data_IF_589413498518
#
_entry.id   IF_589413498518
#
_cell.length_a   1.000
_cell.length_b   1.000
_cell.length_c   1.000
_cell.angle_alpha   90.00
_cell.angle_beta   90.00
_cell.angle_gamma   90.00
#
_symmetry.space_group_name_H-M   'P 1'
#
loop_
_entity.id
_entity.type
_entity.pdbx_description
1 polymer ?
#
# COMPACT_ATOMS: atom_id res chain seq x y z
N UNK A 1 0.69 -11.17 31.96
CA UNK A 1 1.23 -10.66 30.54
C UNK A 1 0.01 -11.62 29.69
N UNK A 2 -0.68 -10.94 28.86
CA UNK A 2 -1.57 -11.80 27.80
C UNK A 2 -0.92 -11.20 26.08
N UNK A 3 -0.72 -12.51 25.80
CA UNK A 3 -0.18 -12.85 24.59
C UNK A 3 -1.03 -11.88 23.48
N UNK A 4 -0.33 -11.36 22.03
CA UNK A 4 -0.86 -10.62 21.34
C UNK A 4 -1.95 -11.47 20.47
N UNK A 5 -2.36 -12.72 20.60
CA UNK A 5 -3.42 -13.77 20.36
C UNK A 5 -4.24 -13.73 21.26
N UNK A 6 -4.01 -13.75 22.80
CA UNK A 6 -5.27 -13.62 23.84
C UNK A 6 -5.75 -11.95 23.72
N UNK A 7 -5.05 -11.39 23.13
CA UNK A 7 -5.94 -9.52 22.65
C UNK A 7 -6.79 -10.04 21.45
N UNK A 8 -6.17 -10.71 20.48
CA UNK A 8 -6.66 -11.45 19.13
C UNK A 8 -8.41 -12.25 19.64
N UNK A 9 -8.14 -12.86 20.61
CA UNK A 9 -9.48 -13.77 20.84
C UNK A 9 -9.96 -12.73 21.81
N UNK A 10 -9.62 -12.23 22.38
CA UNK A 10 -10.59 -11.26 23.19
C UNK A 10 -11.28 -10.04 22.58
N UNK A 11 -10.54 -9.48 21.49
CA UNK A 11 -11.34 -8.90 20.28
C UNK A 11 -11.70 -9.90 19.23
N UNK A 12 -12.83 -10.43 19.92
CA UNK A 12 -13.73 -11.40 18.89
C UNK A 12 -14.18 -10.35 17.85
N UNK A 13 -13.35 -10.87 16.79
CA UNK A 13 -14.52 -10.54 15.05
C UNK A 13 -15.41 -9.57 15.07
N UNK A 14 -13.82 -8.15 15.21
CA UNK A 14 -14.53 -6.89 14.58
C UNK A 14 -14.86 -7.08 13.29
N UNK A 15 -16.13 -7.84 12.74
CA UNK A 15 -17.46 -7.83 11.72
C UNK A 15 -17.25 -6.53 11.47
N UNK A 16 -16.21 -5.32 11.16
CA UNK A 16 -16.77 -3.92 10.85
C UNK A 16 -15.33 -4.11 9.90
N UNK A 17 -15.79 -3.46 8.79
CA UNK A 17 -14.57 -3.09 7.77
C UNK A 17 -13.37 -1.85 8.13
N UNK A 18 -12.40 -2.21 7.63
CA UNK A 18 -11.19 -1.42 7.92
C UNK A 18 -11.64 -0.04 7.78
N UNK A 19 -11.62 1.15 8.72
CA UNK A 19 -11.43 2.62 8.33
C UNK A 19 -10.64 3.25 7.71
N UNK A 20 -10.83 3.87 6.95
CA UNK A 20 -10.17 4.40 5.85
C UNK A 20 -9.24 5.89 6.21
N UNK A 21 -7.91 5.86 6.83
CA UNK A 21 -7.31 7.27 7.22
C UNK A 21 -6.72 8.16 6.47
N UNK A 22 -6.20 9.24 6.62
CA UNK A 22 -6.01 10.13 5.49
C UNK A 22 -4.64 9.74 4.68
N UNK A 23 -4.03 9.14 4.87
CA UNK A 23 -2.71 8.94 4.18
C UNK A 23 -2.55 7.53 3.91
N UNK A 24 -3.19 6.74 4.02
CA UNK A 24 -3.03 5.46 3.91
C UNK A 24 -4.25 4.46 3.28
N UNK A 25 -4.26 5.00 1.57
CA UNK A 25 -4.96 5.01 0.85
C UNK A 25 -4.87 3.34 0.38
N UNK A 26 -3.69 3.10 0.01
CA UNK A 26 -2.88 2.13 -0.47
C UNK A 26 -2.81 0.67 0.53
N UNK A 27 -2.77 0.79 2.01
CA UNK A 27 -3.06 -0.23 3.16
C UNK A 27 -4.26 -0.27 2.94
N UNK A 28 -5.59 0.62 3.04
CA UNK A 28 -6.79 0.26 3.31
C UNK A 28 -7.33 -0.46 2.36
N UNK A 29 -6.97 0.14 1.06
CA UNK A 29 -7.34 -0.65 -0.23
C UNK A 29 -7.11 -2.23 0.11
N UNK A 30 -5.61 -2.19 0.22
CA UNK A 30 -5.24 -3.69 -0.36
C UNK A 30 -6.54 -4.78 1.27
N UNK A 31 -6.49 -4.32 2.86
CA UNK A 31 -7.08 -4.73 4.05
C UNK A 31 -8.36 -4.89 3.88
N UNK A 32 -9.13 -3.59 2.85
CA UNK A 32 -10.42 -4.06 2.50
C UNK A 32 -10.93 -5.19 1.29
N UNK A 33 -9.93 -5.19 0.55
CA UNK A 33 -10.14 -6.53 -0.30
C UNK A 33 -10.13 -8.33 0.55
N UNK A 34 -9.39 -7.77 1.10
CA UNK A 34 -8.98 -8.91 2.04
C UNK A 34 -10.43 -9.52 3.26
N UNK A 35 -10.93 -8.14 3.02
CA UNK A 35 -11.69 -8.23 3.74
C UNK A 35 -13.13 -8.52 3.60
N UNK A 36 -13.39 -8.05 2.30
CA UNK A 36 -15.01 -8.01 0.95
C UNK A 36 -14.49 -9.71 0.37
N UNK A 37 -13.10 -10.42 0.17
CA UNK A 37 -13.16 -11.64 0.31
C UNK A 37 -13.41 -12.68 1.50
N UNK A 38 -12.90 -12.31 2.52
CA UNK A 38 -13.33 -12.89 3.96
C UNK A 38 -14.78 -13.35 3.87
N UNK A 39 -15.58 -12.66 3.40
CA UNK A 39 -17.40 -12.41 3.71
C UNK A 39 -17.82 -13.56 2.78
N UNK A 40 -19.59 -13.89 3.21
CA UNK A 40 -19.93 -14.89 1.90
C UNK A 40 -20.11 -13.97 1.05
N UNK A 41 -19.98 -15.32 -0.15
CA UNK A 41 -19.81 -14.46 -2.07
C UNK A 41 -19.09 -13.68 -2.09
N UNK A 42 -17.71 -13.41 -1.18
CA UNK A 42 -16.73 -12.38 -1.51
C UNK A 42 -16.60 -12.19 -2.43
N UNK A 43 -15.71 -13.62 -3.30
CA UNK A 43 -15.31 -13.40 -4.85
C UNK A 43 -16.03 -12.18 -5.76
N UNK A 44 -17.61 -12.83 -5.84
CA UNK A 44 -18.80 -11.60 -6.18
C UNK A 44 -18.75 -10.05 -5.74
N UNK A 45 -18.57 -10.11 -4.73
CA UNK A 45 -18.57 -9.12 -4.36
C UNK A 45 -17.32 -8.06 -4.56
N UNK A 46 -16.11 -8.35 -4.90
CA UNK A 46 -15.12 -7.58 -5.44
C UNK A 46 -15.26 -7.60 -6.67
N UNK A 47 -15.42 -8.54 -7.09
CA UNK A 47 -15.58 -8.12 -9.08
C UNK A 47 -17.06 -7.17 -9.04
N UNK A 48 -17.93 -6.97 -8.06
CA UNK A 48 -19.05 -5.82 -7.93
C UNK A 48 -18.28 -4.38 -7.55
N UNK A 49 -17.09 -4.47 -6.99
CA UNK A 49 -16.20 -3.29 -6.85
C UNK A 49 -15.55 -2.78 -8.36
N UNK A 50 -15.22 -4.11 -9.03
CA UNK A 50 -13.91 -3.85 -9.96
C UNK A 50 -14.82 -3.96 -11.39
N UNK A 51 -16.27 -4.15 -11.60
CA UNK A 51 -17.07 -4.33 -12.99
C UNK A 51 -18.30 -4.00 -12.94
N UNK A 52 -18.82 -4.06 -11.72
CA UNK A 52 -20.12 -3.52 -11.43
C UNK A 52 -20.89 -4.75 -12.00
N UNK A 53 -20.96 -5.72 -12.11
CA UNK A 53 -21.80 -6.88 -12.50
C UNK A 53 -22.84 -7.77 -11.64
N UNK A 54 -23.27 -7.51 -10.70
CA UNK A 54 -24.30 -8.05 -9.79
C UNK A 54 -25.02 -7.65 -8.68
N UNK A 55 -26.11 -7.19 -9.25
CA UNK A 55 -26.76 -5.85 -8.03
C UNK A 55 -27.40 -6.38 -6.74
N UNK A 56 -27.14 -8.10 -6.61
CA UNK A 56 -27.30 -8.26 -5.01
C UNK A 56 -26.22 -8.27 -4.19
N UNK A 57 -24.82 -8.60 -4.94
CA UNK A 57 -23.25 -8.17 -4.49
C UNK A 57 -22.76 -6.73 -4.11
N UNK A 58 -23.68 -5.92 -5.34
CA UNK A 58 -23.34 -4.12 -5.71
C UNK A 58 -23.78 -3.37 -3.74
N UNK A 59 -24.99 -3.90 -3.91
CA UNK A 59 -25.30 -3.73 -2.31
C UNK A 59 -24.99 -4.05 -1.36
N UNK A 60 -24.40 -5.34 -0.99
CA UNK A 60 -23.52 -5.96 0.28
C UNK A 60 -22.03 -5.18 -0.03
N UNK A 61 -21.36 -5.15 -1.06
CA UNK A 61 -20.25 -4.02 -1.92
C UNK A 61 -20.12 -2.76 -1.35
N UNK A 62 -21.28 -2.11 -1.41
CA UNK A 62 -21.73 -0.42 -1.27
C UNK A 62 -21.43 -0.35 0.11
N UNK A 63 -22.72 -1.23 0.86
CA UNK A 63 -22.42 -1.38 2.28
C UNK A 63 -21.09 -1.22 3.24
N UNK A 64 -20.46 -2.44 2.92
CA UNK A 64 -19.27 -2.86 3.13
C UNK A 64 -18.62 -1.18 2.83
N UNK A 65 -17.67 -0.79 2.05
CA UNK A 65 -17.50 0.70 1.67
C UNK A 65 -17.69 1.68 2.57
N UNK A 66 -18.81 1.69 2.29
CA UNK A 66 -19.36 3.25 3.52
C UNK A 66 -19.05 2.98 5.02
N UNK A 67 -18.87 1.58 5.33
CA UNK A 67 -19.10 1.48 6.51
C UNK A 67 -17.46 1.58 7.10
N UNK A 68 -16.39 1.74 5.76
CA UNK A 68 -15.15 1.90 6.51
C UNK A 68 -14.67 3.30 6.04
N UNK A 69 -15.49 3.76 6.52
CA UNK A 69 -15.26 5.53 5.46
C UNK A 69 -15.02 6.29 6.80
N UNK A 70 -14.46 6.64 7.28
CA UNK A 70 -15.00 8.20 8.33
C UNK A 70 -15.55 9.70 7.82
N UNK A 71 -16.32 10.21 8.56
CA UNK A 71 -17.74 10.92 7.82
C UNK A 71 -17.55 11.79 7.09
N UNK A 72 -16.15 12.49 6.81
CA UNK A 72 -15.86 13.61 6.03
C UNK A 72 -16.06 13.23 4.48
N UNK A 73 -15.48 11.73 4.25
CA UNK A 73 -15.31 11.21 2.87
C UNK A 73 -16.69 10.31 2.96
N UNK A 74 -17.22 10.15 3.52
CA UNK A 74 -18.80 9.19 3.58
C UNK A 74 -19.78 10.56 3.28
N UNK A 75 -19.96 11.62 3.93
CA UNK A 75 -20.36 12.99 3.10
C UNK A 75 -20.42 13.25 1.78
N UNK A 76 -18.84 13.17 1.30
CA UNK A 76 -18.32 13.38 0.04
C UNK A 76 -18.57 12.45 -1.35
N UNK A 77 -19.32 11.13 -0.90
CA UNK A 77 -19.68 9.92 -1.84
C UNK A 77 -20.96 9.21 -1.50
N UNK A 78 -21.41 9.40 -0.72
CA UNK A 78 -22.99 9.36 -0.17
C UNK A 78 -24.07 9.26 -1.39
N UNK A 79 -23.73 10.12 -2.24
CA UNK A 79 -24.92 10.32 -3.90
C UNK A 79 -24.82 8.75 -4.22
N UNK A 80 -23.89 8.41 -4.52
CA UNK A 80 -23.42 7.38 -5.50
C UNK A 80 -23.62 6.08 -4.72
N UNK A 81 -24.37 5.11 -5.82
CA UNK A 81 -25.47 4.25 -5.43
C UNK A 81 -24.70 2.43 -6.18
N UNK A 82 -23.52 2.90 -6.63
CA UNK A 82 -22.45 1.38 -7.00
C UNK A 82 -21.12 1.64 -6.51
N UNK A 83 -21.16 0.43 -6.02
CA UNK A 83 -20.17 0.09 -5.72
C UNK A 83 -18.65 0.83 -5.84
N UNK A 84 -19.01 0.28 -7.83
CA UNK A 84 -17.76 0.30 -8.49
C UNK A 84 -17.61 2.03 -8.00
N UNK A 85 -18.70 2.40 -8.46
CA UNK A 85 -18.30 4.42 -8.73
C UNK A 85 -18.12 5.07 -7.31
N UNK A 86 -18.44 4.08 -6.45
CA UNK A 86 -18.21 4.80 -5.21
C UNK A 86 -16.42 4.84 -4.70
N UNK A 87 -16.19 3.49 -4.93
CA UNK A 87 -14.70 3.21 -5.09
C UNK A 87 -14.07 3.77 -5.75
N UNK A 88 -14.17 4.19 -7.04
CA UNK A 88 -13.45 5.39 -7.65
C UNK A 88 -13.14 6.64 -7.56
N UNK A 89 -14.39 6.89 -6.71
CA UNK A 89 -14.66 8.20 -6.00
C UNK A 89 -13.47 8.42 -4.46
N UNK A 90 -14.07 7.09 -4.03
CA UNK A 90 -12.71 7.33 -2.69
C UNK A 90 -11.41 7.26 -3.33
N UNK A 91 -11.28 6.71 -4.41
CA UNK A 91 -9.32 6.71 -5.19
C UNK A 91 -9.19 8.32 -5.46
N UNK A 92 -10.55 8.47 -6.39
CA UNK A 92 -10.02 9.88 -6.26
C UNK A 92 -9.81 10.94 -5.48
N UNK A 93 -10.32 10.89 -4.65
CA UNK A 93 -10.72 12.23 -3.18
C UNK A 93 -9.18 11.42 -2.45
N UNK A 94 -8.97 10.28 -2.29
CA UNK A 94 -7.60 10.00 -1.34
C UNK A 94 -6.44 10.65 -2.44
N UNK A 95 -6.15 10.05 -3.32
CA UNK A 95 -4.83 9.80 -4.34
C UNK A 95 -5.14 10.80 -5.60
N UNK A 96 -6.21 12.09 -5.21
CA UNK A 96 -6.55 12.73 -6.50
C UNK A 96 -7.00 12.07 -8.24
N UNK A 97 -6.84 12.92 -9.01
CA UNK A 97 -7.12 12.25 -10.50
C UNK A 97 -6.15 10.63 -10.44
N UNK A 98 -6.38 9.86 -10.96
CA UNK A 98 -5.82 8.87 -10.40
C UNK A 98 -4.46 9.07 -11.57
N UNK A 99 -3.73 8.55 -10.63
CA UNK A 99 -2.70 8.72 -11.46
C UNK A 99 -1.46 7.48 -12.11
N UNK A 100 -1.88 7.68 -13.74
CA UNK A 100 -1.86 6.65 -14.98
C UNK A 100 -0.87 5.81 -14.27
N UNK A 101 -0.30 4.70 -14.44
CA UNK A 101 0.61 3.55 -14.19
C UNK A 101 1.94 3.73 -14.55
N UNK A 102 1.99 4.74 -15.56
CA UNK A 102 3.12 5.88 -16.12
C UNK A 102 3.61 6.54 -14.71
N UNK A 103 2.71 7.08 -14.65
CA UNK A 103 3.19 8.61 -13.78
C UNK A 103 3.55 7.79 -12.31
N UNK A 104 2.87 6.94 -12.00
CA UNK A 104 3.51 5.95 -10.38
C UNK A 104 4.98 5.44 -10.72
N UNK A 105 4.88 4.92 -12.04
CA UNK A 105 6.52 4.22 -12.04
C UNK A 105 7.53 5.28 -11.87
N UNK A 106 6.80 6.91 -12.98
CA UNK A 106 8.12 7.88 -12.87
C UNK A 106 8.13 8.08 -11.62
N UNK A 107 6.96 8.33 -10.76
CA UNK A 107 7.21 8.88 -9.19
C UNK A 107 8.08 7.90 -8.48
N UNK A 108 8.36 6.49 -8.57
CA UNK A 108 8.94 5.67 -8.08
C UNK A 108 10.61 5.29 -8.68
N UNK A 109 10.53 5.93 -9.94
CA UNK A 109 11.91 5.68 -10.14
C UNK A 109 12.32 7.00 -10.04
N UNK A 110 12.12 8.77 -9.66
CA UNK A 110 12.31 9.97 -9.40
C UNK A 110 12.97 9.68 -8.20
N UNK A 111 12.09 8.88 -6.42
CA UNK A 111 12.14 8.69 -5.49
C UNK A 111 13.44 7.76 -5.69
N UNK A 112 13.36 6.71 -6.34
CA UNK A 112 14.53 5.78 -6.75
C UNK A 112 15.94 6.37 -6.88
N UNK A 113 15.66 7.34 -8.02
CA UNK A 113 17.23 8.49 -8.28
C UNK A 113 17.28 9.34 -7.42
N UNK A 114 16.57 9.67 -6.66
CA UNK A 114 16.72 10.76 -5.31
C UNK A 114 17.29 10.09 -4.09
N UNK A 115 16.82 8.92 -4.14
CA UNK A 115 17.17 8.28 -2.79
C UNK A 115 18.54 8.29 -2.08
N UNK A 116 18.80 8.60 -0.86
CA UNK A 116 20.03 9.13 -0.16
C UNK A 116 19.71 9.27 1.26
N UNK A 117 20.93 9.08 1.78
CA UNK A 117 21.24 8.81 3.42
C UNK A 117 20.58 10.24 4.06
N UNK A 118 19.20 10.51 5.48
CA UNK A 118 18.84 10.86 5.98
C UNK A 118 19.49 11.36 7.06
N UNK A 119 19.91 12.46 7.32
CA UNK A 119 21.21 12.86 8.85
C UNK A 119 20.13 12.22 9.69
N UNK A 120 21.25 11.51 10.91
CA UNK A 120 20.23 11.19 11.81
C UNK A 120 19.44 9.46 11.74
N UNK A 121 19.56 9.03 10.77
CA UNK A 121 19.06 7.89 10.54
C UNK A 121 20.00 6.76 10.59
N UNK A 122 19.56 5.78 11.26
CA UNK A 122 20.40 4.56 11.47
C UNK A 122 20.56 3.33 10.30
N UNK A 123 21.96 2.38 9.96
CA UNK A 123 21.65 1.48 9.20
C UNK A 123 20.85 1.20 8.81
N UNK A 124 19.90 0.38 10.00
CA UNK A 124 18.98 -0.66 9.85
C UNK A 124 17.47 0.13 9.39
N UNK A 125 17.32 1.77 9.55
CA UNK A 125 16.01 2.45 9.15
C UNK A 125 16.54 2.56 7.43
N UNK A 126 17.75 3.64 7.10
CA UNK A 126 18.17 3.45 5.72
C UNK A 126 17.88 1.82 5.41
N UNK A 127 18.53 0.87 5.34
CA UNK A 127 17.95 -0.45 5.01
C UNK A 127 16.24 -0.62 4.65
N UNK A 128 15.71 -0.29 5.67
CA UNK A 128 14.36 -0.99 5.59
C UNK A 128 13.83 0.29 4.59
N UNK A 129 13.93 1.73 4.84
CA UNK A 129 13.67 2.62 3.65
C UNK A 129 13.56 2.32 1.92
N UNK A 130 15.10 1.66 2.05
CA UNK A 130 15.66 1.09 0.44
C UNK A 130 14.84 -0.07 0.19
N UNK A 131 14.70 -1.36 0.71
CA UNK A 131 13.78 -2.07 1.26
C UNK A 131 12.31 -2.06 0.61
N UNK A 132 11.92 -0.75 1.28
CA UNK A 132 9.91 -0.69 1.15
C UNK A 132 10.34 0.09 -0.45
N UNK A 133 10.98 0.99 -0.27
CA UNK A 133 11.27 1.37 -2.19
C UNK A 133 11.20 0.43 -3.28
N UNK A 134 12.17 -0.74 -3.01
CA UNK A 134 12.25 -1.57 -3.93
C UNK A 134 10.59 -2.63 -4.01
N UNK A 135 9.95 -3.01 -2.87
CA UNK A 135 8.95 -3.99 -2.34
C UNK A 135 7.79 -2.74 -3.59
N UNK A 136 7.91 -1.27 -3.43
CA UNK A 136 6.72 -0.96 -4.16
C UNK A 136 6.87 -0.83 -5.70
N UNK A 137 8.16 -0.73 -6.32
CA UNK A 137 8.81 -0.90 -7.37
C UNK A 137 8.10 -2.04 -8.12
N UNK A 138 8.80 -3.21 -7.49
CA UNK A 138 7.98 -4.48 -7.51
C UNK A 138 6.66 -4.44 -7.75
N UNK A 139 5.88 -4.47 -7.15
CA UNK A 139 4.57 -4.27 -6.79
C UNK A 139 3.90 -3.57 -8.45
N UNK A 140 4.75 -2.61 -9.02
CA UNK A 140 4.53 -2.38 -10.25
C UNK A 140 4.94 -2.51 -11.66
N UNK A 141 5.92 -4.00 -11.18
CA UNK A 141 7.09 -5.01 -11.93
C UNK A 141 8.12 -4.33 -12.68
N UNK A 142 8.13 -2.86 -12.07
CA UNK A 142 9.42 -2.56 -12.33
C UNK A 142 11.21 -3.19 -11.95
N UNK A 143 11.27 -4.13 -13.37
CA UNK A 143 12.19 -4.74 -13.17
C UNK A 143 13.59 -4.63 -12.99
N UNK A 144 14.37 -3.95 -12.01
CA UNK A 144 15.67 -3.68 -11.67
C UNK A 144 16.59 -4.65 -11.94
N UNK A 145 17.94 -4.77 -12.14
CA UNK A 145 18.61 -5.60 -12.22
C UNK A 145 19.78 -5.64 -10.40
N UNK A 146 19.72 -7.13 -10.54
CA UNK A 146 20.53 -6.96 -9.03
C UNK A 146 22.00 -5.83 -8.91
N UNK A 147 22.53 -5.97 -10.28
CA UNK A 147 23.86 -4.89 -10.29
C UNK A 147 22.94 -3.07 -9.96
N UNK A 148 21.92 -3.00 -10.58
CA UNK A 148 21.23 -1.45 -10.01
C UNK A 148 21.33 -1.15 -9.00
N UNK A 149 20.72 -1.99 -8.36
CA UNK A 149 19.80 -1.61 -6.86
C UNK A 149 21.28 -1.98 -5.82
N UNK A 150 22.41 -2.92 -6.33
CA UNK A 150 23.55 -2.77 -5.30
C UNK A 150 24.34 -1.82 -5.48
N UNK A 151 24.46 -1.02 -6.48
CA UNK A 151 25.32 0.29 -6.83
C UNK A 151 24.52 1.09 -6.32
N UNK A 152 23.45 1.66 -6.44
CA UNK A 152 22.42 2.53 -5.67
C UNK A 152 22.49 2.37 -4.65
N UNK A 153 22.51 1.32 -3.70
CA UNK A 153 22.60 1.29 -1.89
C UNK A 153 23.63 1.18 -1.82
N UNK A 154 24.96 1.17 -2.44
CA UNK A 154 26.64 1.39 -2.29
C UNK A 154 26.53 3.01 -2.19
N UNK A 155 26.57 3.61 -3.12
CA UNK A 155 26.55 5.13 -3.56
C UNK A 155 25.84 5.80 -2.71
N UNK A 156 24.20 5.53 -2.12
CA UNK A 156 23.51 6.34 -1.16
C UNK A 156 24.04 6.38 -0.14
N UNK A 157 24.96 5.20 0.75
CA UNK A 157 25.19 5.07 1.97
C UNK A 157 26.30 6.58 2.69
N UNK A 158 25.64 6.25 3.72
CA UNK A 158 26.52 7.86 4.66
C UNK A 158 27.90 7.11 4.33
N UNK A 159 28.60 8.58 4.13
CA UNK A 159 30.40 7.99 4.62
C UNK A 159 30.63 7.54 5.95
N UNK A 160 30.10 7.73 6.83
CA UNK A 160 30.41 7.15 8.26
C UNK A 160 30.56 5.59 7.87
N UNK A 161 30.02 4.98 6.92
CA UNK A 161 29.28 3.40 6.54
C UNK A 161 30.76 3.15 5.66
N UNK A 162 32.00 3.67 5.60
CA UNK A 162 32.68 3.36 4.77
C UNK A 162 32.91 1.85 4.70
N UNK A 163 33.17 1.39 6.31
CA UNK A 163 33.63 -0.11 6.32
C UNK A 163 32.74 -0.67 6.01
N UNK A 164 31.44 -0.54 6.12
CA UNK A 164 30.55 -1.21 5.32
C UNK A 164 29.96 -1.87 4.19
N UNK A 165 30.53 -0.28 3.76
CA UNK A 165 30.25 -0.03 1.68
C UNK A 165 31.54 -1.29 1.74
N UNK A 166 33.00 -0.96 1.79
CA UNK A 166 34.22 -2.24 1.67
C UNK A 166 33.36 -3.14 1.74
N UNK A 167 32.86 -4.10 2.62
CA UNK A 167 33.02 -5.33 2.72
C UNK A 167 31.38 -5.70 1.94
N UNK A 168 30.65 -5.01 1.84
CA UNK A 168 29.34 -5.26 0.91
C UNK A 168 30.38 -5.03 -0.30
N UNK A 169 30.67 -4.46 -0.75
CA UNK A 169 31.38 -4.60 -2.38
C UNK A 169 32.14 -5.65 -2.64
N UNK A 170 33.26 -6.14 -1.83
CA UNK A 170 34.17 -7.22 -1.31
C UNK A 170 33.15 -8.58 -1.81
N UNK A 171 31.99 -8.72 -0.83
CA UNK A 171 31.17 -9.99 -0.97
C UNK A 171 30.29 -10.16 -2.35
N UNK A 172 30.36 -8.98 -2.89
CA UNK A 172 28.92 -9.10 -4.25
C UNK A 172 29.84 -8.85 -5.40
N UNK A 173 31.04 -8.43 -5.30
CA UNK A 173 32.00 -8.75 -6.50
C UNK A 173 31.17 -7.86 -7.40
N UNK A 174 31.09 -6.63 -7.08
CA UNK A 174 30.86 -5.61 -8.26
C UNK A 174 32.07 -4.69 -8.15
#
# INVERSE_FOLDING_TARGET
MTSLADKAILLGADNSPPMLEKDMYDSWKSIMELYMLNRQHGQMILESVENAIQADCDVKATNIILQGLPPEVYALVSTHKVAKELWERIQMLMQGTSLTKQEREWKLYDEFDKFAYRKGESLRDFYLRFSLLLNDMNIYNMKLEQFQVNTKFLNTLSPEWSNVRKTIFHSIGI
#
